data_IF_753895665145
#
_entry.id   IF_753895665145
#
_cell.length_a   1.000
_cell.length_b   1.000
_cell.length_c   1.000
_cell.angle_alpha   90.00
_cell.angle_beta   90.00
_cell.angle_gamma   90.00
#
_symmetry.space_group_name_H-M   'P 1'
#
loop_
_entity.id
_entity.type
_entity.pdbx_description
1 polymer ?
#
# COMPACT_ATOMS: atom_id res chain seq x y z
N UNK A 1 11.64 7.45 12.24
CA UNK A 1 10.91 7.20 11.40
C UNK A 1 9.17 7.34 11.28
N UNK A 2 8.46 7.32 9.85
CA UNK A 2 7.26 7.78 10.17
C UNK A 2 6.44 6.37 10.49
N UNK A 3 4.97 6.52 10.77
CA UNK A 3 4.37 5.74 11.33
C UNK A 3 3.73 4.46 10.02
N UNK A 4 3.68 3.13 10.24
CA UNK A 4 3.47 2.22 9.41
C UNK A 4 2.51 2.48 8.27
N UNK A 5 1.54 2.65 8.41
CA UNK A 5 0.35 3.37 7.91
C UNK A 5 0.25 4.30 6.83
N UNK A 6 1.59 5.59 7.44
CA UNK A 6 2.21 6.58 6.73
C UNK A 6 3.14 6.01 5.86
N UNK A 7 4.25 5.53 5.80
CA UNK A 7 5.07 4.86 4.79
C UNK A 7 4.04 3.65 3.81
N UNK A 8 2.94 3.27 4.01
CA UNK A 8 2.23 2.31 3.07
C UNK A 8 1.84 3.39 2.35
N UNK A 9 1.07 4.41 2.85
CA UNK A 9 0.23 5.06 1.91
C UNK A 9 1.30 6.13 1.00
N UNK A 10 2.80 6.35 1.68
CA UNK A 10 3.30 7.17 0.62
C UNK A 10 4.29 6.62 0.10
N UNK A 11 4.21 5.49 0.12
CA UNK A 11 4.70 4.07 -1.09
C UNK A 11 4.32 4.60 -2.29
N UNK A 12 3.02 4.60 -2.46
CA UNK A 12 2.09 4.91 -3.61
C UNK A 12 2.63 5.88 -4.45
N UNK A 13 3.12 6.94 -3.84
CA UNK A 13 3.09 8.24 -4.38
C UNK A 13 4.61 7.86 -5.16
N UNK A 14 5.45 6.69 -4.77
CA UNK A 14 6.74 6.24 -5.76
C UNK A 14 6.61 5.39 -6.50
N UNK A 15 5.81 4.27 -6.48
CA UNK A 15 5.19 3.68 -7.48
C UNK A 15 4.27 3.50 -8.16
N UNK A 16 4.13 3.01 -9.81
CA UNK A 16 2.49 2.86 -10.35
C UNK A 16 1.34 2.37 -10.32
N UNK A 17 2.14 1.02 -9.33
CA UNK A 17 1.41 0.76 -9.21
C UNK A 17 1.76 -0.29 -7.97
N UNK A 18 1.14 -0.86 -6.88
CA UNK A 18 1.35 -2.38 -6.06
C UNK A 18 0.44 -3.18 -5.56
N UNK A 19 0.36 -4.44 -4.80
CA UNK A 19 -0.26 -5.17 -4.51
C UNK A 19 0.26 -5.25 -2.76
N UNK A 20 -0.28 -5.57 -1.92
CA UNK A 20 0.45 -6.02 -0.44
C UNK A 20 1.46 -6.57 -0.34
N UNK A 21 1.75 -8.11 -1.22
CA UNK A 21 3.56 -8.07 -1.34
C UNK A 21 4.65 -7.63 -1.62
N UNK A 22 4.20 -6.70 -2.91
CA UNK A 22 4.56 -5.57 -3.18
C UNK A 22 5.13 -4.35 -1.73
N UNK A 23 3.97 -4.06 -1.14
CA UNK A 23 4.43 -2.93 -0.45
C UNK A 23 4.86 -3.81 0.71
N UNK A 24 4.85 -4.87 1.31
CA UNK A 24 5.64 -5.89 2.07
C UNK A 24 7.14 -5.95 2.34
N UNK A 25 7.49 -6.32 0.56
CA UNK A 25 8.76 -6.41 0.18
C UNK A 25 9.38 -4.87 0.49
N UNK A 26 8.59 -3.97 -0.44
CA UNK A 26 9.03 -2.33 -0.67
C UNK A 26 9.80 -2.39 1.14
N UNK A 27 8.95 -2.16 2.41
CA UNK A 27 9.32 -1.81 3.84
C UNK A 27 9.72 -2.83 4.80
N UNK A 28 10.09 -4.02 4.69
CA UNK A 28 10.27 -5.12 4.87
C UNK A 28 12.22 -4.37 5.48
N UNK A 29 12.56 -3.90 4.88
CA UNK A 29 14.37 -3.27 5.80
C UNK A 29 13.61 -2.43 6.57
N UNK A 30 12.81 -1.33 6.64
CA UNK A 30 12.92 -0.67 7.96
C UNK A 30 11.85 -0.92 8.66
N UNK A 31 10.92 -1.96 8.04
CA UNK A 31 9.67 -1.84 9.25
C UNK A 31 9.21 -3.80 9.19
N UNK A 32 10.68 -4.35 9.19
CA UNK A 32 10.34 -5.74 9.51
C UNK A 32 10.08 -6.41 10.59
N UNK A 33 10.30 -5.70 11.43
CA UNK A 33 9.67 -6.08 13.20
C UNK A 33 8.46 -5.79 13.22
N UNK A 34 7.80 -5.11 12.57
CA UNK A 34 6.34 -4.36 13.08
C UNK A 34 5.32 -5.35 12.68
N UNK A 35 4.99 -5.87 13.60
CA UNK A 35 3.95 -6.73 13.48
C UNK A 35 2.69 -6.71 12.16
N UNK A 36 2.39 -5.73 12.30
CA UNK A 36 1.20 -5.24 11.44
C UNK A 36 1.90 -5.57 9.98
N UNK A 37 3.02 -5.55 9.43
CA UNK A 37 3.65 -5.73 8.22
C UNK A 37 3.55 -7.22 7.95
N UNK A 38 2.20 -7.23 7.56
CA UNK A 38 1.64 -8.78 7.75
C UNK A 38 0.55 -9.07 6.28
N UNK A 39 0.70 -9.63 5.69
CA UNK A 39 -0.23 -9.67 4.41
C UNK A 39 -1.44 -9.39 4.70
N UNK A 40 -2.70 -10.05 5.87
CA UNK A 40 -3.72 -9.65 6.19
C UNK A 40 -3.52 -8.07 7.01
N UNK A 41 -2.71 -8.09 7.70
CA UNK A 41 -3.26 -6.58 7.94
C UNK A 41 -2.79 -5.33 7.14
N UNK A 42 -1.74 -5.60 5.72
CA UNK A 42 -1.67 -4.57 5.38
C UNK A 42 -3.01 -4.72 3.65
N UNK A 43 -2.82 -5.58 3.33
CA UNK A 43 -4.49 -5.55 2.85
C UNK A 43 -5.82 -4.78 3.48
N UNK A 44 -6.26 -4.93 4.52
CA UNK A 44 -6.78 -4.24 5.35
C UNK A 44 -5.98 -2.65 5.25
N UNK A 45 -5.33 -2.09 5.27
CA UNK A 45 -4.85 -0.96 5.02
C UNK A 45 -5.12 -0.07 3.71
N UNK A 46 -4.93 -0.97 2.50
CA UNK A 46 -5.16 -1.14 1.48
C UNK A 46 -6.44 -1.05 1.32
N UNK A 47 -7.26 -1.62 1.52
CA UNK A 47 -8.28 -1.19 2.03
C UNK A 47 -9.21 -0.36 2.21
N UNK A 48 -8.72 -0.11 3.32
CA UNK A 48 -9.01 1.06 3.94
C UNK A 48 -9.12 2.56 3.15
N UNK A 49 -7.55 2.24 2.63
CA UNK A 49 -7.11 3.74 1.93
C UNK A 49 -7.92 3.98 0.66
N UNK A 50 -8.69 2.56 0.13
CA UNK A 50 -9.56 3.11 -1.00
C UNK A 50 -10.58 3.19 -0.63
N UNK A 51 -11.27 3.02 0.55
CA UNK A 51 -12.31 3.28 0.71
C UNK A 51 -12.24 4.84 1.79
N UNK A 52 -10.92 5.52 1.62
CA UNK A 52 -11.66 6.92 1.78
C UNK A 52 -10.52 7.57 0.61
N UNK A 53 -10.90 6.95 -0.43
CA UNK A 53 -10.40 7.58 -2.00
C UNK A 53 -9.29 7.85 -2.02
N UNK A 54 -8.18 7.60 -1.22
CA UNK A 54 -6.63 7.75 -1.38
C UNK A 54 -5.77 6.86 -2.48
N UNK A 55 -6.46 5.59 -2.66
CA UNK A 55 -6.10 4.75 -3.48
C UNK A 55 -7.30 4.13 -4.24
N UNK A 56 -7.05 3.53 -5.22
CA UNK A 56 -7.62 2.97 -6.43
C UNK A 56 -7.68 1.57 -7.10
N UNK A 57 -8.55 0.39 -6.83
CA UNK A 57 -8.15 -0.68 -7.22
C UNK A 57 -7.39 -0.73 -8.77
N UNK A 58 -6.67 -1.44 -9.45
CA UNK A 58 -6.60 -1.32 -10.99
C UNK A 58 -6.73 -2.53 -11.49
N UNK A 59 -6.33 -4.07 -11.02
CA UNK A 59 -6.00 -4.99 -11.56
C UNK A 59 -6.40 -6.10 -10.45
N UNK A 60 -5.98 -7.38 -11.08
CA UNK A 60 -6.05 -8.34 -9.55
C UNK A 60 -5.40 -9.73 -10.68
N UNK A 61 -4.72 -10.14 -10.05
CA UNK A 61 -3.89 -11.82 -10.63
C UNK A 61 -4.15 -12.58 -9.38
N UNK A 62 -3.97 -13.60 -10.22
CA UNK A 62 -4.37 -14.92 -9.16
C UNK A 62 -3.28 -15.81 -9.84
N UNK A 63 -2.22 -16.11 -8.66
CA UNK A 63 -0.73 -16.63 -8.82
C UNK A 63 -1.01 -18.41 -9.41
N UNK A 64 -0.09 -19.22 -9.32
CA UNK A 64 -0.10 -20.47 -9.45
C UNK A 64 -0.37 -20.96 -8.27
N UNK A 65 -0.48 -20.60 -6.75
CA UNK A 65 -0.70 -21.12 -5.87
C UNK A 65 -2.41 -20.84 -5.16
N UNK A 66 -2.94 -20.20 -6.62
CA UNK A 66 -4.25 -19.71 -6.17
C UNK A 66 -4.48 -18.43 -5.26
N UNK A 67 -3.34 -17.66 -4.82
CA UNK A 67 -3.56 -16.93 -4.08
C UNK A 67 -3.93 -15.74 -4.94
N UNK A 68 -4.66 -14.70 -4.65
CA UNK A 68 -5.32 -13.54 -5.06
C UNK A 68 -4.37 -12.38 -5.08
N UNK A 69 -3.43 -11.40 -5.84
CA UNK A 69 -3.09 -10.15 -5.19
C UNK A 69 -4.12 -9.29 -6.11
N UNK A 70 -4.48 -8.05 -5.60
CA UNK A 70 -5.25 -7.13 -5.89
C UNK A 70 -3.85 -5.56 -6.04
N UNK A 71 -4.05 -5.29 -6.78
CA UNK A 71 -3.11 -4.33 -7.12
C UNK A 71 -3.81 -2.52 -6.90
N UNK A 72 -3.68 -1.82 -6.37
CA UNK A 72 -3.72 -0.58 -6.05
C UNK A 72 -2.68 0.20 -6.68
N UNK A 73 -3.47 1.68 -7.17
CA UNK A 73 -2.43 2.96 -7.25
C UNK A 73 -3.30 4.02 -6.30
N UNK A 74 -2.57 5.08 -6.42
CA UNK A 74 -3.06 6.30 -5.83
C UNK A 74 -3.20 7.57 -7.16
N UNK A 75 -4.43 7.68 -7.53
CA UNK A 75 -4.47 8.58 -8.42
C UNK A 75 -4.06 10.14 -8.40
N UNK A 76 -4.25 11.29 -9.26
CA UNK A 76 -3.27 12.57 -9.25
C UNK A 76 -4.00 13.27 -7.42
N UNK A 77 -5.45 13.25 -7.20
CA UNK A 77 -6.05 13.59 -6.62
C UNK A 77 -5.23 12.65 -4.47
N UNK A 78 -5.30 11.45 -5.01
CA UNK A 78 -5.40 10.32 -4.08
C UNK A 78 -3.30 11.04 -3.37
N UNK A 79 -2.48 10.99 -4.74
CA UNK A 79 -1.21 11.18 -4.23
C UNK A 79 -0.91 12.59 -3.82
N UNK A 80 -1.76 14.09 -3.74
CA UNK A 80 -1.84 14.91 -3.58
C UNK A 80 -1.96 14.82 -1.79
N UNK A 81 -2.78 14.15 -1.95
CA UNK A 81 -3.24 14.16 -0.23
C UNK A 81 -2.76 13.69 -0.02
N UNK A 82 -2.01 12.88 0.04
CA UNK A 82 -1.05 12.18 0.48
C UNK A 82 0.20 12.81 0.97
N UNK A 83 0.69 13.18 -0.42
CA UNK A 83 2.22 14.16 -0.21
C UNK A 83 1.70 15.80 0.56
N UNK A 84 0.79 16.00 0.96
CA UNK A 84 0.39 17.18 1.54
C UNK A 84 0.23 16.86 3.05
N UNK A 85 0.23 15.56 3.37
CA UNK A 85 -0.39 15.23 4.93
C UNK A 85 0.78 14.39 5.42
N UNK A 86 1.56 13.97 4.59
CA UNK A 86 2.91 12.80 5.08
C UNK A 86 3.98 13.39 4.40
N UNK A 87 4.95 13.92 4.63
CA UNK A 87 6.29 14.10 4.46
C UNK A 87 7.24 13.19 4.42
N UNK A 88 8.00 13.69 3.87
CA UNK A 88 9.38 11.89 3.69
C UNK A 88 10.44 11.55 4.71
#
# INVERSE_FOLDING_TARGET
MKALNYAILKHFTKVKEACAEDVIEALKGEYGNFKALRRDDVIAALMTAEANGLLEETRFEMDKADVLRVYYHANADGAATINKYIKD
#
